data_IF_028254727147
#
_entry.id   IF_028254727147
#
_cell.length_a   1.000
_cell.length_b   1.000
_cell.length_c   1.000
_cell.angle_alpha   90.00
_cell.angle_beta   90.00
_cell.angle_gamma   90.00
#
_symmetry.space_group_name_H-M   'P 1'
#
loop_
_entity.id
_entity.type
_entity.pdbx_description
1 polymer ?
#
# COMPACT_ATOMS: atom_id res chain seq x y z
N UNK A 1 9.66 7.85 15.93
CA UNK A 1 8.72 8.35 15.22
C UNK A 1 8.95 9.39 14.74
N UNK A 2 8.59 9.64 13.92
CA UNK A 2 8.20 11.64 13.76
C UNK A 2 7.65 11.95 13.15
N UNK A 3 7.04 13.47 13.30
CA UNK A 3 5.85 13.76 11.89
C UNK A 3 6.34 15.38 11.13
N UNK A 4 6.02 15.07 10.23
CA UNK A 4 6.18 16.16 9.47
C UNK A 4 5.01 16.68 8.59
N UNK A 5 4.68 18.37 8.31
CA UNK A 5 4.34 19.30 7.60
C UNK A 5 4.65 18.96 6.00
N UNK A 6 3.19 18.45 5.06
CA UNK A 6 3.78 18.44 4.03
C UNK A 6 2.23 18.07 3.36
N UNK A 7 2.28 18.99 1.66
CA UNK A 7 0.81 19.25 1.33
C UNK A 7 -0.53 19.81 2.20
N UNK A 8 -0.20 20.38 2.95
CA UNK A 8 -1.31 20.90 3.98
C UNK A 8 -1.74 19.46 4.55
N UNK A 9 -1.07 18.38 5.38
CA UNK A 9 -1.32 17.24 5.95
C UNK A 9 -0.10 16.64 6.77
N UNK A 10 -0.42 16.61 8.57
CA UNK A 10 0.87 16.43 8.91
C UNK A 10 1.09 14.62 8.77
N UNK A 11 2.28 14.05 8.27
CA UNK A 11 2.55 12.49 7.83
C UNK A 11 3.70 12.30 9.49
N UNK A 12 3.03 11.45 9.99
CA UNK A 12 3.58 10.41 11.25
C UNK A 12 4.77 9.68 10.43
N UNK A 13 5.84 9.20 10.37
CA UNK A 13 7.17 8.94 9.57
C UNK A 13 8.11 8.00 10.14
N UNK A 14 9.04 7.46 10.09
CA UNK A 14 10.07 6.54 10.40
C UNK A 14 10.95 6.61 9.38
N UNK A 15 12.48 6.51 10.17
CA UNK A 15 13.53 6.30 9.07
C UNK A 15 14.36 5.57 9.94
N UNK A 16 14.95 4.82 8.86
CA UNK A 16 15.82 3.27 9.60
C UNK A 16 16.95 2.76 8.69
N UNK A 17 17.99 2.91 9.23
CA UNK A 17 19.21 2.64 8.65
C UNK A 17 20.27 4.32 8.66
N UNK A 18 21.51 4.39 7.66
CA UNK A 18 22.70 5.22 7.32
C UNK A 18 21.70 6.71 6.63
N UNK A 19 21.72 7.78 7.07
CA UNK A 19 21.05 8.61 6.51
C UNK A 19 21.84 8.98 5.02
N UNK A 20 22.93 8.70 4.69
CA UNK A 20 23.98 8.62 3.35
C UNK A 20 23.57 7.31 2.53
N UNK A 21 23.16 6.55 3.44
CA UNK A 21 22.57 5.23 2.18
C UNK A 21 21.10 5.81 1.45
N UNK A 22 21.06 4.96 0.13
CA UNK A 22 19.97 5.41 -0.99
C UNK A 22 18.53 4.67 -0.17
N UNK A 23 17.36 5.63 -0.89
CA UNK A 23 16.57 5.30 0.27
C UNK A 23 15.59 4.35 -0.35
N UNK A 24 15.09 3.65 0.21
CA UNK A 24 13.49 3.02 -0.35
C UNK A 24 12.43 3.60 0.90
N UNK A 25 11.22 4.15 0.03
CA UNK A 25 10.50 4.76 0.69
C UNK A 25 9.58 3.44 0.27
N UNK A 26 8.77 3.40 1.71
CA UNK A 26 7.97 2.23 1.39
C UNK A 26 6.07 2.92 1.86
N UNK A 27 5.32 2.82 0.96
CA UNK A 27 3.84 2.92 0.57
C UNK A 27 3.03 1.69 1.40
N UNK A 28 2.18 1.98 2.24
CA UNK A 28 1.21 0.77 3.04
C UNK A 28 -0.32 0.68 2.20
N UNK A 29 -1.02 -0.16 2.63
CA UNK A 29 -1.97 -0.34 1.74
C UNK A 29 -3.20 0.62 2.79
N UNK A 30 -4.52 0.14 1.97
CA UNK A 30 -5.83 0.33 2.77
C UNK A 30 -5.63 0.19 3.97
N UNK A 31 -5.99 1.58 4.57
CA UNK A 31 -6.56 1.21 6.42
C UNK A 31 -4.82 1.40 7.28
N UNK A 32 -4.12 0.52 6.42
CA UNK A 32 -2.76 0.16 7.05
C UNK A 32 -1.90 0.96 7.12
N UNK A 33 -1.15 0.87 8.87
CA UNK A 33 -0.41 1.82 9.38
C UNK A 33 1.09 1.37 8.72
N UNK A 34 2.51 2.60 9.11
CA UNK A 34 3.67 2.17 8.59
C UNK A 34 4.01 0.80 9.37
N UNK A 35 3.78 0.20 10.54
CA UNK A 35 3.93 -0.72 11.16
C UNK A 35 3.74 -2.33 10.50
N UNK A 36 2.60 -1.84 9.55
CA UNK A 36 2.18 -2.87 8.27
C UNK A 36 3.57 -3.86 7.80
N UNK A 37 3.96 -2.13 7.53
CA UNK A 37 5.57 -2.83 7.19
C UNK A 37 6.71 -3.81 7.89
N UNK A 38 6.77 -5.27 8.49
CA UNK A 38 7.55 -5.64 9.92
C UNK A 38 8.78 -4.65 10.30
N UNK A 39 9.14 -4.70 11.53
CA UNK A 39 10.75 -4.39 11.76
C UNK A 39 11.34 -4.93 11.14
N UNK A 40 11.25 -6.91 11.08
CA UNK A 40 12.54 -7.61 10.94
C UNK A 40 11.89 -7.71 9.09
N UNK A 41 11.40 -7.26 8.46
CA UNK A 41 11.80 -6.90 6.83
C UNK A 41 11.96 -4.87 6.76
N UNK A 42 11.86 -4.52 7.26
CA UNK A 42 12.64 -3.27 7.38
C UNK A 42 14.18 -3.23 7.72
N UNK A 43 14.51 -4.21 8.64
CA UNK A 43 16.08 -3.88 8.94
C UNK A 43 17.02 -4.88 8.13
N UNK A 44 16.19 -5.96 7.39
CA UNK A 44 16.23 -6.45 6.42
C UNK A 44 17.04 -5.66 5.06
N UNK A 45 16.32 -4.69 4.88
CA UNK A 45 16.68 -3.92 3.90
C UNK A 45 17.85 -3.00 4.17
N UNK A 46 17.60 -2.60 5.35
CA UNK A 46 18.80 -1.87 6.03
C UNK A 46 19.96 -2.41 6.01
N UNK A 47 19.93 -3.92 6.02
CA UNK A 47 21.24 -4.84 6.01
C UNK A 47 22.07 -5.02 4.63
N UNK A 48 20.97 -4.73 3.95
CA UNK A 48 21.53 -4.71 2.76
C UNK A 48 21.54 -3.26 2.03
N UNK A 49 22.24 -2.03 2.45
CA UNK A 49 22.72 -1.04 2.62
C UNK A 49 21.33 -0.03 2.26
N UNK A 50 20.39 -0.17 2.37
CA UNK A 50 19.25 0.87 2.41
C UNK A 50 19.34 1.89 3.52
N UNK A 51 18.58 2.73 3.33
CA UNK A 51 17.99 3.93 4.65
C UNK A 51 16.12 3.56 3.95
N UNK A 52 15.70 3.16 5.37
CA UNK A 52 14.76 2.44 4.76
C UNK A 52 13.75 3.55 5.20
N UNK A 53 12.51 4.49 4.43
CA UNK A 53 11.59 5.64 5.28
C UNK A 53 9.88 4.95 5.00
N UNK A 54 9.46 4.83 6.21
CA UNK A 54 8.30 4.31 6.07
C UNK A 54 7.17 5.07 7.11
N UNK A 55 5.89 5.66 6.67
CA UNK A 55 4.95 6.36 6.81
C UNK A 55 3.79 5.72 6.92
N UNK A 56 2.62 7.02 7.95
CA UNK A 56 1.52 6.34 7.89
C UNK A 56 0.70 7.31 6.85
N UNK A 57 0.17 6.77 5.73
CA UNK A 57 -0.67 7.56 4.93
C UNK A 57 -1.52 8.42 6.04
N UNK A 58 -2.17 9.56 4.69
CA UNK A 58 -3.74 11.16 5.69
C UNK A 58 -5.00 9.63 6.08
N UNK A 59 -5.20 10.15 7.21
CA UNK A 59 -6.50 9.27 7.37
C UNK A 59 -5.93 7.76 8.25
N UNK A 60 -4.50 7.39 8.38
CA UNK A 60 -4.09 5.84 8.78
C UNK A 60 -3.28 6.64 9.89
N UNK A 61 -3.23 5.48 11.03
CA UNK A 61 -2.29 5.49 12.28
C UNK A 61 -2.34 7.06 12.89
N UNK A 62 -1.12 7.39 13.14
CA UNK A 62 -0.77 8.50 14.04
C UNK A 62 -0.60 9.96 13.10
N UNK A 63 -0.78 9.35 11.53
CA UNK A 63 -1.19 10.99 10.34
C UNK A 63 -2.19 11.34 10.73
N UNK A 64 -2.13 12.99 10.21
CA UNK A 64 -3.55 13.44 10.74
C UNK A 64 -4.97 12.94 9.87
N UNK A 65 -5.94 13.24 10.75
CA UNK A 65 -7.40 12.56 10.50
C UNK A 65 -8.04 14.08 9.58
N UNK A 66 -8.93 13.16 8.45
CA UNK A 66 -9.58 14.21 7.87
C UNK A 66 -11.18 14.36 7.83
N UNK A 67 -11.50 13.94 9.44
CA UNK A 67 -12.68 14.15 9.81
C UNK A 67 -13.61 15.47 9.60
N UNK A 68 -12.69 16.04 9.32
CA UNK A 68 -13.26 17.64 8.85
C UNK A 68 -13.94 17.40 7.38
N UNK A 69 -13.52 16.61 6.30
CA UNK A 69 -13.99 16.07 5.04
C UNK A 69 -15.63 14.85 5.25
N UNK A 70 -16.23 14.75 6.45
CA UNK A 70 -16.93 13.69 6.73
C UNK A 70 -16.96 12.30 5.93
N UNK A 71 -18.23 11.82 5.60
CA UNK A 71 -17.95 10.00 5.55
C UNK A 71 -18.70 10.39 3.89
N UNK A 72 -17.84 9.83 3.15
CA UNK A 72 -18.14 9.87 2.12
C UNK A 72 -19.35 8.28 1.81
N UNK A 73 -20.13 8.26 1.07
CA UNK A 73 -21.50 7.30 0.76
C UNK A 73 -20.76 6.54 -0.49
N UNK A 74 -20.33 5.43 0.21
CA UNK A 74 -19.46 4.19 -0.66
C UNK A 74 -20.11 3.46 -1.66
N UNK A 75 -21.36 3.05 -1.24
CA UNK A 75 -22.24 2.67 -2.89
C UNK A 75 -22.84 3.25 -3.08
N UNK A 76 -22.53 4.87 -3.19
CA UNK A 76 -23.17 5.42 -4.19
C UNK A 76 -22.08 5.72 -5.38
N UNK A 77 -21.11 5.70 -4.43
CA UNK A 77 -19.37 5.77 -4.99
C UNK A 77 -19.29 4.37 -6.40
N UNK A 78 -19.71 3.59 -5.70
CA UNK A 78 -19.38 1.70 -6.06
C UNK A 78 -20.64 1.96 -7.47
N UNK A 79 -21.64 2.34 -7.22
CA UNK A 79 -22.50 2.38 -8.52
C UNK A 79 -22.29 3.32 -9.65
N UNK A 80 -21.79 4.39 -8.94
CA UNK A 80 -21.57 5.70 -10.30
C UNK A 80 -20.00 5.14 -10.62
N UNK A 81 -19.05 4.49 -10.17
CA UNK A 81 -18.47 3.97 -10.97
C UNK A 81 -18.35 2.27 -11.66
N UNK A 82 -19.25 1.98 -11.34
CA UNK A 82 -19.47 0.77 -11.97
C UNK A 82 -20.29 1.31 -13.69
N UNK A 83 -20.89 2.32 -13.74
CA UNK A 83 -22.06 2.98 -14.48
C UNK A 83 -21.39 3.59 -15.20
N UNK A 84 -19.60 3.84 -15.17
CA UNK A 84 -18.97 4.74 -15.74
C UNK A 84 -18.92 6.53 -15.26
N UNK A 85 -19.92 6.75 -14.41
CA UNK A 85 -19.86 8.22 -13.57
C UNK A 85 -18.81 8.47 -12.92
N UNK A 86 -18.61 9.88 -12.96
CA UNK A 86 -17.54 10.42 -12.04
C UNK A 86 -17.94 9.98 -10.62
N UNK A 87 -16.57 9.90 -10.02
CA UNK A 87 -16.74 9.89 -8.90
C UNK A 87 -15.83 10.53 -7.83
N UNK A 88 -16.86 11.59 -6.86
CA UNK A 88 -16.07 12.49 -6.10
C UNK A 88 -15.78 11.59 -4.41
N UNK A 89 -14.43 12.03 -4.10
CA UNK A 89 -14.46 11.44 -3.15
C UNK A 89 -13.36 13.12 -1.98
N UNK A 90 -13.57 13.18 -0.85
CA UNK A 90 -13.03 13.74 0.01
C UNK A 90 -11.77 14.64 -0.33
N UNK A 91 -10.71 13.30 -0.78
CA UNK A 91 -9.70 13.41 -1.41
C UNK A 91 -9.27 12.16 -2.31
N UNK A 92 -8.32 12.63 -3.23
CA UNK A 92 -7.96 11.66 -4.14
C UNK A 92 -6.68 10.82 -4.00
N UNK A 93 -6.37 9.75 -5.09
CA UNK A 93 -5.13 9.10 -4.94
C UNK A 93 -3.98 9.95 -5.44
N UNK A 94 -4.32 10.73 -5.83
CA UNK A 94 -3.46 11.64 -6.53
C UNK A 94 -2.82 12.93 -5.09
N UNK A 95 -3.90 13.18 -4.14
CA UNK A 95 -3.08 13.77 -3.43
C UNK A 95 -2.38 12.73 -2.47
N UNK A 96 -2.56 12.10 -2.14
CA UNK A 96 -1.96 10.65 -1.18
C UNK A 96 -0.41 10.99 -1.60
N UNK A 97 -0.41 10.84 -3.39
CA UNK A 97 0.71 10.80 -4.32
C UNK A 97 1.64 12.22 -3.62
N UNK A 98 0.93 13.18 -3.84
CA UNK A 98 1.44 14.56 -3.72
C UNK A 98 1.96 14.49 -1.67
N UNK A 99 1.09 13.53 -1.22
CA UNK A 99 1.92 13.64 0.52
C UNK A 99 3.42 12.84 0.19
N UNK A 100 2.76 11.90 -0.29
CA UNK A 100 4.33 11.15 -0.87
C UNK A 100 5.63 11.86 -1.18
N UNK A 101 5.50 12.69 -2.35
CA UNK A 101 6.45 13.53 -2.70
C UNK A 101 7.20 14.59 -1.61
N UNK A 102 5.76 15.21 -0.82
CA UNK A 102 5.86 16.22 -0.10
C UNK A 102 6.64 15.90 1.23
N UNK A 103 6.90 14.63 1.57
CA UNK A 103 6.97 13.80 2.19
C UNK A 103 8.93 13.69 2.28
N UNK A 104 9.36 13.49 0.89
CA UNK A 104 10.21 13.48 0.54
C UNK A 104 11.07 14.76 0.40
N UNK A 105 10.13 16.01 0.09
CA UNK A 105 10.77 17.35 0.24
C UNK A 105 10.94 17.76 1.14
N UNK A 106 10.26 17.57 2.74
CA UNK A 106 10.68 18.00 4.02
C UNK A 106 11.84 17.21 5.01
N UNK A 107 12.03 16.22 3.98
CA UNK A 107 13.12 15.72 4.39
C UNK A 107 14.28 15.65 4.11
N UNK A 108 14.77 16.56 2.33
CA UNK A 108 15.67 16.48 1.80
C UNK A 108 16.15 15.65 0.86
N UNK A 109 15.21 14.60 0.72
CA UNK A 109 15.46 13.48 -0.49
C UNK A 109 15.15 13.91 -1.73
N UNK A 110 15.79 14.01 -2.55
CA UNK A 110 15.92 14.32 -3.85
C UNK A 110 14.97 13.41 -5.05
N UNK A 111 15.40 11.95 -4.57
CA UNK A 111 14.80 10.80 -5.54
C UNK A 111 14.84 9.41 -4.61
N UNK A 112 14.35 8.43 -4.34
CA UNK A 112 13.86 7.11 -3.38
C UNK A 112 13.69 6.08 -4.55
N UNK A 113 13.79 4.59 -4.15
CA UNK A 113 13.25 3.36 -4.58
C UNK A 113 12.15 3.67 -4.19
N UNK A 114 10.90 3.71 -4.70
CA UNK A 114 9.25 3.32 -4.25
C UNK A 114 8.89 2.78 -3.86
N UNK A 115 8.44 2.05 -3.27
CA UNK A 115 7.92 0.73 -2.78
C UNK A 115 6.59 0.98 -2.41
N UNK A 116 5.41 0.07 -3.07
CA UNK A 116 4.25 0.28 -2.69
C UNK A 116 3.13 -0.99 -2.58
N UNK A 117 2.60 -1.68 -1.46
CA UNK A 117 1.85 -1.98 -1.33
C UNK A 117 0.27 -2.03 -1.81
N UNK A 118 -0.26 -2.93 -2.03
CA UNK A 118 -1.96 -3.01 -2.40
C UNK A 118 -2.50 -1.12 -2.81
N UNK A 119 -3.33 -0.46 -2.02
CA UNK A 119 -3.33 0.52 -1.99
C UNK A 119 -2.31 1.59 -2.24
N UNK A 120 -1.20 1.49 -1.46
CA UNK A 120 0.11 2.07 -1.66
C UNK A 120 0.89 1.64 -2.86
N UNK A 121 0.61 0.76 -3.65
CA UNK A 121 1.35 0.89 -4.77
C UNK A 121 0.89 1.16 -5.73
N UNK A 122 -0.52 1.67 -5.37
CA UNK A 122 -1.28 2.90 -6.66
C UNK A 122 -1.12 3.70 -6.55
N UNK A 123 -0.81 4.53 -5.12
CA UNK A 123 0.02 5.49 -4.66
C UNK A 123 1.37 5.90 -5.64
N UNK A 124 2.51 4.56 -5.43
CA UNK A 124 3.68 4.51 -5.77
C UNK A 124 3.67 4.67 -7.43
N UNK A 125 2.48 4.25 -8.30
CA UNK A 125 2.59 4.05 -9.70
C UNK A 125 2.34 5.69 -10.08
N UNK A 126 1.26 6.14 -9.49
CA UNK A 126 0.97 8.03 -9.63
C UNK A 126 2.40 8.53 -9.12
N UNK A 127 2.83 8.73 -7.88
CA UNK A 127 4.25 8.95 -7.89
C UNK A 127 5.27 8.83 -9.08
N UNK A 128 5.25 7.95 -9.41
CA UNK A 128 6.37 7.76 -10.89
C UNK A 128 5.70 7.78 -11.98
N UNK A 129 4.36 8.18 -12.28
CA UNK A 129 4.17 8.33 -13.23
C UNK A 129 4.37 10.66 -13.70
N UNK A 130 4.01 10.90 -12.31
CA UNK A 130 3.66 12.39 -12.11
C UNK A 130 5.36 12.39 -11.38
N UNK A 131 5.83 12.28 -10.95
CA UNK A 131 7.15 12.83 -11.02
C UNK A 131 8.11 11.52 -11.26
N UNK A 132 8.59 11.08 -12.49
CA UNK A 132 9.73 10.60 -12.62
C UNK A 132 11.04 11.27 -12.10
N UNK A 133 11.01 12.54 -12.16
CA UNK A 133 12.38 13.33 -11.51
C UNK A 133 12.96 12.41 -9.87
N UNK A 134 11.31 12.00 -9.25
CA UNK A 134 12.05 11.80 -7.61
C UNK A 134 11.74 9.86 -7.69
N UNK A 135 11.64 9.29 -8.35
CA UNK A 135 11.64 7.94 -8.34
C UNK A 135 12.82 6.70 -9.45
N UNK A 136 13.90 5.89 -8.61
CA UNK A 136 14.81 5.84 -8.95
C UNK A 136 14.31 4.55 -9.85
N UNK A 137 13.40 3.76 -8.64
CA UNK A 137 13.12 2.39 -9.23
C UNK A 137 11.54 2.76 -8.98
N UNK A 138 10.41 1.55 -8.92
CA UNK A 138 9.75 1.50 -8.85
C UNK A 138 9.10 -0.43 -8.82
N UNK A 139 8.76 -0.20 -7.09
CA UNK A 139 8.19 -2.03 -7.09
C UNK A 139 6.54 -1.64 -6.57
N UNK A 140 5.82 -2.20 -7.47
CA UNK A 140 4.15 -2.69 -7.12
C UNK A 140 4.19 -3.75 -6.53
N UNK A 141 3.64 -4.61 -5.41
CA UNK A 141 3.38 -5.17 -4.72
C UNK A 141 1.78 -5.67 -4.53
N UNK A 142 0.93 -6.69 -5.18
CA UNK A 142 -0.39 -7.37 -4.98
C UNK A 142 -1.11 -5.75 -5.15
N UNK A 143 -0.86 -5.36 -6.35
CA UNK A 143 -1.81 -3.57 -6.37
C UNK A 143 -2.28 -4.20 -7.69
N UNK A 144 -3.14 -3.30 -8.82
CA UNK A 144 -3.78 -3.12 -9.62
C UNK A 144 -3.72 -1.70 -10.41
N UNK A 145 -4.01 -1.89 -11.67
CA UNK A 145 -4.13 -0.50 -12.25
C UNK A 145 -5.36 0.18 -12.10
N UNK A 146 -6.59 -0.75 -12.01
CA UNK A 146 -7.86 0.17 -11.70
C UNK A 146 -8.84 -0.41 -12.56
N UNK A 147 -8.21 -0.85 -13.93
CA UNK A 147 -9.40 -0.95 -14.85
C UNK A 147 -9.95 -2.16 -15.15
N UNK A 148 -11.62 -1.53 -15.71
CA UNK A 148 -12.70 -2.02 -14.83
C UNK A 148 -13.05 -3.32 -15.26
N UNK A 149 -12.34 -4.13 -16.66
CA UNK A 149 -12.36 -5.62 -16.98
C UNK A 149 -11.57 -6.68 -16.22
N UNK A 150 -10.56 -5.78 -15.09
CA UNK A 150 -9.60 -6.86 -14.22
C UNK A 150 -10.80 -7.44 -12.95
N UNK A 151 -10.54 -8.80 -12.61
CA UNK A 151 -11.08 -9.55 -11.88
C UNK A 151 -11.32 -8.78 -10.67
N UNK A 152 -12.28 -9.06 -10.21
CA UNK A 152 -12.74 -8.30 -8.79
C UNK A 152 -12.01 -9.28 -7.52
N UNK A 153 -12.46 -8.95 -6.25
CA UNK A 153 -11.97 -9.65 -4.73
C UNK A 153 -12.63 -10.95 -5.25
N UNK A 154 -12.57 -12.02 -4.70
CA UNK A 154 -13.86 -13.37 -4.57
C UNK A 154 -14.73 -12.85 -3.53
N UNK A 155 -15.56 -13.21 -3.90
CA UNK A 155 -17.01 -12.82 -3.38
C UNK A 155 -17.12 -13.44 -1.80
N UNK A 156 -16.62 -13.76 -0.77
CA UNK A 156 -16.40 -14.24 0.51
C UNK A 156 -15.83 -13.22 1.00
N UNK A 157 -14.24 -12.68 0.39
CA UNK A 157 -13.61 -11.48 0.79
C UNK A 157 -14.64 -10.60 0.61
N UNK A 158 -14.92 -9.93 -0.25
CA UNK A 158 -16.13 -8.72 -0.44
C UNK A 158 -17.02 -8.39 0.46
N UNK A 159 -17.88 -9.91 1.08
CA UNK A 159 -18.64 -9.74 2.26
C UNK A 159 -18.11 -9.75 3.54
N UNK A 160 -16.97 -10.19 4.00
CA UNK A 160 -16.11 -9.33 4.83
C UNK A 160 -16.02 -8.17 5.12
N UNK A 161 -15.41 -7.42 3.74
CA UNK A 161 -15.19 -6.13 3.59
C UNK A 161 -15.99 -5.33 4.29
N UNK A 162 -17.34 -5.72 4.41
CA UNK A 162 -18.48 -5.17 4.35
C UNK A 162 -18.99 -5.17 5.77
N UNK A 163 -18.15 -6.19 6.57
CA UNK A 163 -18.75 -6.43 7.72
C UNK A 163 -17.75 -5.29 8.93
N UNK A 164 -18.38 -5.48 10.43
CA UNK A 164 -18.21 -4.32 11.09
C UNK A 164 -17.78 -5.05 12.37
N UNK A 165 -16.85 -4.47 13.13
CA UNK A 165 -16.56 -5.75 14.45
C UNK A 165 -17.90 -5.39 15.19
N UNK A 166 -17.78 -6.25 16.46
CA UNK A 166 -19.54 -6.44 16.98
C UNK A 166 -19.47 -5.28 17.86
N UNK A 167 -17.85 -4.94 18.21
CA UNK A 167 -18.18 -3.65 19.04
C UNK A 167 -17.09 -3.08 18.48
N UNK A 168 -16.88 -1.64 17.97
CA UNK A 168 -16.19 -1.12 17.27
C UNK A 168 -15.15 -0.02 18.31
N UNK A 169 -15.56 -0.23 19.65
CA UNK A 169 -15.01 0.95 20.72
C UNK A 169 -13.59 -0.36 21.30
N UNK A 170 -13.95 -1.19 21.23
CA UNK A 170 -13.17 -2.74 21.64
C UNK A 170 -12.10 -3.01 21.31
N UNK A 171 -10.81 -2.19 21.43
CA UNK A 171 -9.59 -2.95 21.02
C UNK A 171 -9.83 -5.01 20.34
N UNK A 172 -10.32 -5.61 21.52
CA UNK A 172 -10.35 -7.02 21.54
C UNK A 172 -11.21 -7.87 20.13
N UNK A 173 -12.56 -6.58 20.36
CA UNK A 173 -13.31 -6.91 19.51
C UNK A 173 -12.89 -6.61 17.69
N UNK A 174 -12.23 -5.31 17.76
CA UNK A 174 -11.81 -4.65 16.44
C UNK A 174 -10.62 -5.79 15.86
N UNK A 175 -9.75 -6.40 17.27
CA UNK A 175 -8.93 -7.47 16.57
C UNK A 175 -8.97 -8.60 16.16
N UNK A 176 -10.28 -9.42 17.19
CA UNK A 176 -10.43 -10.41 16.30
C UNK A 176 -11.42 -10.11 14.92
N UNK A 177 -12.30 -9.36 14.34
CA UNK A 177 -12.36 -8.77 13.28
C UNK A 177 -11.25 -8.93 12.38
N UNK A 178 -10.45 -7.99 12.83
CA UNK A 178 -8.99 -7.95 11.47
C UNK A 178 -8.25 -9.08 11.33
N UNK A 179 -8.23 -10.18 12.51
CA UNK A 179 -7.24 -11.21 12.16
C UNK A 179 -8.11 -11.96 11.35
N UNK A 180 -9.44 -12.01 11.79
CA UNK A 180 -10.32 -12.81 11.08
C UNK A 180 -10.25 -12.46 9.68
N UNK A 181 -10.06 -11.19 8.98
CA UNK A 181 -9.76 -10.86 7.57
C UNK A 181 -8.41 -11.29 7.16
N UNK A 182 -7.59 -10.98 7.67
CA UNK A 182 -5.81 -11.10 7.46
C UNK A 182 -5.94 -12.18 7.60
N UNK A 183 -6.63 -13.52 8.28
CA UNK A 183 -6.21 -15.14 7.85
C UNK A 183 -6.59 -15.25 6.54
N UNK A 184 -8.20 -14.30 6.12
CA UNK A 184 -9.09 -14.85 4.84
C UNK A 184 -8.29 -14.49 3.68
N UNK A 185 -7.14 -13.42 3.55
CA UNK A 185 -6.56 -12.84 2.61
C UNK A 185 -5.24 -13.07 2.54
N UNK A 186 -4.53 -13.87 4.06
CA UNK A 186 -3.18 -14.69 3.69
C UNK A 186 -2.60 -15.43 3.06
N UNK A 187 -1.52 -15.64 3.00
CA UNK A 187 -0.81 -16.69 2.09
C UNK A 187 -1.09 -18.16 2.43
N UNK A 188 -1.96 -18.69 1.54
CA UNK A 188 -1.74 -20.08 2.35
C UNK A 188 -1.02 -20.94 1.87
N UNK A 189 0.60 -20.82 1.18
CA UNK A 189 1.33 -21.29 0.73
C UNK A 189 2.56 -20.97 1.61
N UNK A 190 2.48 -20.01 2.36
CA UNK A 190 3.11 -19.27 3.71
C UNK A 190 1.98 -18.46 4.98
N UNK A 191 1.71 -19.55 5.80
CA UNK A 191 0.30 -19.14 6.75
C UNK A 191 1.65 -18.60 7.84
N UNK A 192 0.96 -17.19 8.18
CA UNK A 192 1.21 -16.62 9.44
C UNK A 192 0.87 -17.31 10.68
N UNK A 193 1.87 -17.31 11.85
CA UNK A 193 1.21 -17.91 13.05
C UNK A 193 0.36 -17.36 13.42
N UNK A 194 -0.57 -17.86 14.32
CA UNK A 194 -1.82 -17.13 14.47
C UNK A 194 -2.02 -16.00 15.68
N UNK A 195 -0.93 -17.09 16.65
CA UNK A 195 -0.62 -15.98 17.72
C UNK A 195 0.38 -14.36 17.17
N UNK A 196 1.34 -15.04 16.24
CA UNK A 196 1.70 -13.71 15.52
C UNK A 196 1.23 -12.57 14.81
N UNK A 197 0.41 -12.89 13.69
CA UNK A 197 -0.42 -11.90 13.47
C UNK A 197 -1.37 -11.88 14.33
N UNK A 198 -2.21 -12.40 15.54
CA UNK A 198 -2.88 -11.28 16.34
C UNK A 198 -2.53 -10.27 16.93
N UNK A 199 -0.55 -10.83 17.50
CA UNK A 199 0.24 -9.38 17.72
C UNK A 199 0.38 -8.41 17.20
N UNK A 200 0.51 -8.71 15.94
CA UNK A 200 0.74 -7.29 14.45
C UNK A 200 -0.20 -6.81 14.90
N UNK A 201 -1.37 -7.31 14.40
CA UNK A 201 -2.71 -6.40 14.45
C UNK A 201 -3.30 -5.62 15.72
N UNK A 202 -3.30 -6.35 16.67
CA UNK A 202 -3.22 -5.84 18.12
C UNK A 202 -2.29 -4.47 18.15
N UNK A 203 -0.98 -4.75 18.05
CA UNK A 203 -0.56 -3.67 18.11
C UNK A 203 -0.96 -2.42 17.07
N UNK A 204 -1.29 -2.93 15.84
CA UNK A 204 -1.60 -1.52 15.14
C UNK A 204 -2.89 -1.08 15.39
N UNK A 205 -4.00 -1.76 15.92
CA UNK A 205 -5.40 -1.39 16.64
C UNK A 205 -5.01 -0.44 17.68
N UNK A 206 -4.23 -0.76 18.84
CA UNK A 206 -4.19 -0.07 20.17
C UNK A 206 -2.99 1.31 19.43
N UNK A 207 -2.33 1.31 18.37
CA UNK A 207 -1.76 2.25 17.96
C UNK A 207 -2.42 3.29 17.43
N UNK A 208 -3.37 3.17 16.85
CA UNK A 208 -4.14 4.33 15.83
C UNK A 208 -5.31 3.18 14.54
N UNK A 209 -6.31 3.22 15.25
CA UNK A 209 -7.01 2.54 14.85
C UNK A 209 -8.11 3.75 14.04
N UNK A 210 -8.71 4.05 12.81
CA UNK A 210 -9.11 5.13 12.71
C UNK A 210 -10.01 4.05 11.15
N UNK A 211 -11.41 3.83 11.44
CA UNK A 211 -12.46 3.18 10.40
C UNK A 211 -12.87 4.66 9.79
N UNK A 212 -12.97 5.50 10.18
CA UNK A 212 -13.77 6.75 9.02
C UNK A 212 -12.46 6.94 8.13
N UNK A 213 -11.25 7.01 8.53
CA UNK A 213 -10.59 7.00 7.47
C UNK A 213 -10.10 6.18 6.34
N UNK A 214 -10.40 5.21 6.83
CA UNK A 214 -10.60 3.69 5.86
C UNK A 214 -11.99 3.80 4.95
N UNK A 215 -12.45 4.53 5.43
CA UNK A 215 -13.27 4.63 4.55
C UNK A 215 -13.49 5.88 3.64
N UNK A 216 -12.67 7.09 3.58
CA UNK A 216 -12.18 8.14 2.68
C UNK A 216 -11.41 7.54 2.23
N UNK A 217 -10.28 6.49 2.31
CA UNK A 217 -9.26 6.10 1.22
C UNK A 217 -10.08 5.32 0.60
N UNK A 218 -10.55 4.64 0.60
CA UNK A 218 -11.74 3.65 -0.41
C UNK A 218 -12.38 4.19 -1.03
N UNK A 219 -13.00 5.35 -1.08
CA UNK A 219 -13.66 6.29 -1.83
C UNK A 219 -12.32 6.91 -2.69
N UNK A 220 -11.26 7.17 -2.16
CA UNK A 220 -9.75 7.40 -3.40
C UNK A 220 -9.72 6.60 -3.86
N UNK A 221 -9.98 4.77 -3.35
CA UNK A 221 -9.64 4.14 -4.61
C UNK A 221 -10.63 4.17 -5.91
N UNK A 222 -11.58 4.08 -5.20
CA UNK A 222 -12.72 3.97 -6.13
C UNK A 222 -12.88 5.47 -7.49
N UNK A 223 -12.56 6.08 -6.66
CA UNK A 223 -12.81 7.41 -7.24
C UNK A 223 -11.57 7.78 -8.40
N UNK A 224 -10.13 7.01 -8.20
CA UNK A 224 -9.09 6.88 -9.03
C UNK A 224 -9.63 6.25 -10.33
N UNK A 225 -10.11 5.06 -9.92
CA UNK A 225 -9.96 4.53 -11.66
C UNK A 225 -9.28 3.57 -12.32
N UNK A 226 -9.39 3.64 -13.41
CA UNK A 226 -8.44 3.13 -14.50
C UNK A 226 -7.21 4.36 -14.48
N UNK A 227 -5.80 3.88 -13.79
CA UNK A 227 -4.56 4.23 -14.66
C UNK A 227 -4.07 4.46 -15.41
N UNK A 228 -4.86 3.17 -16.27
CA UNK A 228 -3.57 2.39 -17.07
C UNK A 228 -2.72 3.42 -18.20
N UNK A 229 -3.66 4.79 -18.11
CA UNK A 229 -2.70 5.93 -19.54
C UNK A 229 -1.91 6.16 -18.33
N UNK A 230 -1.65 6.65 -17.13
CA UNK A 230 -1.07 7.24 -16.22
C UNK A 230 0.26 5.94 -16.66
N UNK A 231 0.19 4.76 -16.28
CA UNK A 231 0.81 3.65 -15.98
C UNK A 231 2.10 3.76 -17.41
N UNK A 232 1.46 3.92 -18.54
CA UNK A 232 2.10 4.32 -19.66
C UNK A 232 3.36 5.07 -19.87
N UNK A 233 3.25 6.29 -19.11
CA UNK A 233 4.21 7.14 -19.38
C UNK A 233 5.28 7.14 -17.84
N UNK A 234 5.39 6.21 -17.11
CA UNK A 234 6.28 5.71 -16.12
C UNK A 234 7.85 5.06 -17.03
N UNK A 235 8.60 5.91 -16.86
CA UNK A 235 10.00 5.48 -17.67
C UNK A 235 11.19 4.61 -16.36
N UNK A 236 10.81 4.98 -15.20
CA UNK A 236 11.88 4.63 -14.26
C UNK A 236 11.60 2.50 -14.60
N UNK A 237 12.69 2.14 -13.83
CA UNK A 237 13.04 0.81 -13.77
C UNK A 237 12.00 -0.19 -13.18
N UNK A 238 10.93 -1.01 -13.61
CA UNK A 238 9.76 -1.22 -12.38
C UNK A 238 9.68 -2.52 -12.16
N UNK A 239 9.82 -3.17 -10.97
CA UNK A 239 8.90 -4.09 -10.70
C UNK A 239 8.18 -5.03 -10.00
N UNK A 240 7.11 -5.25 -10.88
CA UNK A 240 5.52 -5.93 -10.01
C UNK A 240 6.07 -7.32 -9.53
N UNK A 241 5.37 -7.06 -8.25
CA UNK A 241 5.25 -8.50 -7.59
C UNK A 241 4.21 -8.74 -7.01
N UNK A 242 3.73 -9.91 -7.28
CA UNK A 242 2.28 -10.63 -6.82
C UNK A 242 2.12 -11.81 -6.41
N UNK A 243 1.42 -12.11 -5.27
CA UNK A 243 0.72 -13.57 -5.11
C UNK A 243 0.17 -14.39 -6.00
N UNK A 244 -0.15 -15.15 -6.60
CA UNK A 244 -1.50 -16.33 -7.13
C UNK A 244 -2.35 -16.57 -6.59
N UNK A 245 -1.94 -16.29 -5.34
CA UNK A 245 -2.98 -16.86 -4.55
C UNK A 245 -3.89 -15.75 -4.17
N UNK A 246 -3.66 -14.19 -4.07
CA UNK A 246 -4.00 -13.29 -3.49
C UNK A 246 -5.98 -13.44 -4.06
N UNK A 247 -6.48 -13.67 -2.81
CA UNK A 247 -7.77 -13.44 -3.29
C UNK A 247 -8.70 -11.96 -2.46
N UNK A 248 -7.81 -10.80 -2.67
CA UNK A 248 -8.37 -9.85 -2.44
C UNK A 248 -7.96 -8.69 -3.65
N UNK A 249 -6.56 -9.23 -4.37
CA UNK A 249 -6.37 -8.47 -5.38
C UNK A 249 -5.78 -9.19 -6.16
N UNK A 250 -6.48 -10.49 -7.45
CA UNK A 250 -6.35 -10.82 -8.09
C UNK A 250 -4.68 -11.15 -9.01
N UNK A 251 -4.13 -12.10 -9.56
CA UNK A 251 -2.84 -11.86 -9.60
C UNK A 251 -3.19 -11.16 -10.99
N UNK A 252 -4.06 -11.61 -11.79
CA UNK A 252 -4.57 -11.08 -13.18
C UNK A 252 -4.38 -9.25 -13.10
N UNK A 253 -4.49 -8.56 -11.88
CA UNK A 253 -4.20 -7.32 -11.47
C UNK A 253 -2.99 -7.23 -11.95
N UNK A 254 -1.67 -7.85 -11.41
CA UNK A 254 -0.36 -7.61 -10.84
C UNK A 254 -0.16 -7.81 -12.85
N UNK A 255 -0.60 -8.90 -13.41
CA UNK A 255 -0.32 -9.44 -15.18
C UNK A 255 -0.46 -7.66 -15.60
N UNK A 256 -1.58 -7.65 -15.42
CA UNK A 256 -2.06 -6.44 -16.53
C UNK A 256 -0.94 -4.97 -16.02
N UNK A 257 -0.84 -4.89 -14.65
CA UNK A 257 0.13 -3.33 -14.05
C UNK A 257 1.44 -4.14 -14.92
N UNK A 258 2.01 -5.21 -15.30
CA UNK A 258 3.21 -5.35 -15.55
C UNK A 258 3.59 -5.43 -17.19
N UNK A 259 1.64 -5.22 -18.08
CA UNK A 259 1.66 -5.06 -19.47
C UNK A 259 1.49 -3.91 -19.84
N UNK A 260 1.36 -2.86 -18.54
CA UNK A 260 0.85 -1.63 -18.93
C UNK A 260 2.14 -0.75 -18.73
N UNK A 261 3.20 -0.90 -17.97
CA UNK A 261 4.45 -0.34 -17.42
C UNK A 261 5.63 -0.81 -18.62
N UNK A 262 6.14 0.19 -18.93
CA UNK A 262 7.40 0.28 -20.26
C UNK A 262 8.60 -1.08 -19.32
N UNK A 263 9.10 -1.85 -20.04
CA UNK A 263 10.19 -2.00 -19.57
C UNK A 263 9.91 -2.69 -18.11
N UNK A 264 9.20 -2.93 -17.33
CA UNK A 264 8.64 -3.99 -16.08
C UNK A 264 9.11 -5.52 -16.07
N UNK A 265 9.02 -5.74 -15.26
CA UNK A 265 9.27 -7.34 -14.80
C UNK A 265 8.56 -7.66 -13.62
N UNK A 266 7.71 -8.51 -13.83
CA UNK A 266 6.86 -9.51 -13.00
C UNK A 266 7.26 -10.64 -12.42
N UNK A 267 7.20 -10.43 -11.00
CA UNK A 267 7.54 -11.55 -10.17
C UNK A 267 6.10 -11.91 -9.45
N UNK A 268 5.59 -13.11 -10.18
CA UNK A 268 5.05 -13.96 -9.58
C UNK A 268 5.21 -15.58 -8.57
N UNK A 269 4.37 -15.62 -7.25
CA UNK A 269 5.25 -16.00 -6.25
C UNK A 269 3.89 -16.92 -5.88
N UNK A 270 3.73 -18.63 -6.25
CA UNK A 270 2.63 -19.39 -5.88
C UNK A 270 2.63 -19.50 -4.19
N UNK A 271 1.66 -19.34 -3.94
CA UNK A 271 1.08 -19.53 -2.19
C UNK A 271 0.99 -18.51 -1.84
N UNK A 272 1.50 -17.10 -2.31
CA UNK A 272 1.78 -15.69 -1.70
C UNK A 272 0.29 -15.25 -1.81
N UNK A 273 -0.51 -14.59 -1.21
CA UNK A 273 -1.57 -13.94 -0.73
C UNK A 273 -1.32 -12.38 -0.66
N UNK A 274 -2.24 -11.77 0.12
CA UNK A 274 -2.17 -10.23 0.56
C UNK A 274 -2.13 -9.88 1.49
N UNK A 275 -0.54 -10.68 2.04
CA UNK A 275 -0.12 -10.28 3.26
C UNK A 275 1.34 -10.11 3.35
N UNK A 276 2.24 -9.65 4.32
CA UNK A 276 3.26 -9.95 4.56
C UNK A 276 3.39 -11.38 4.87
N UNK A 277 4.32 -12.26 4.50
CA UNK A 277 4.12 -13.53 5.62
C UNK A 277 5.88 -13.57 5.88
N UNK A 278 6.42 -14.11 7.17
CA UNK A 278 7.36 -14.02 8.07
C UNK A 278 8.65 -14.78 6.90
N UNK A 279 8.29 -16.13 6.07
CA UNK A 279 8.93 -16.88 5.40
C UNK A 279 9.00 -16.44 3.96
N UNK A 280 8.50 -15.18 3.46
CA UNK A 280 8.96 -14.37 2.01
C UNK A 280 9.74 -12.67 2.41
N UNK A 281 9.86 -12.76 3.61
CA UNK A 281 10.91 -11.88 4.10
C UNK A 281 12.25 -11.52 3.15
N UNK A 282 12.59 -12.96 3.34
CA UNK A 282 14.16 -12.83 2.45
C UNK A 282 14.07 -12.38 0.91
N UNK A 283 12.96 -13.12 0.43
CA UNK A 283 12.93 -13.35 -1.02
C UNK A 283 12.32 -11.96 -1.45
N UNK A 284 11.19 -11.64 -0.87
CA UNK A 284 10.76 -10.24 -0.91
C UNK A 284 11.55 -9.03 -1.11
N UNK A 285 12.68 -9.19 0.22
CA UNK A 285 13.80 -7.92 0.20
C UNK A 285 14.97 -8.51 -0.61
N UNK A 286 15.35 -9.30 -1.40
CA UNK A 286 16.30 -9.93 -2.33
C UNK A 286 15.33 -9.03 -4.24
N UNK A 287 14.19 -9.26 -3.59
CA UNK A 287 13.74 -8.48 -5.41
C UNK A 287 13.83 -7.49 -5.02
N UNK A 288 13.33 -6.79 -3.95
CA UNK A 288 13.17 -5.44 -4.02
C UNK A 288 14.92 -4.58 -3.76
N UNK A 289 15.73 -4.99 -3.43
CA UNK A 289 17.16 -4.46 -3.10
C UNK A 289 18.09 -5.28 -4.52
N UNK A 290 17.19 -6.31 -5.34
CA UNK A 290 18.35 -6.15 -6.72
C UNK A 290 17.81 -5.39 -7.46
N UNK A 291 16.59 -4.71 -7.49
CA UNK A 291 15.95 -4.19 -8.58
C UNK A 291 15.94 -3.17 -7.96
N UNK A 292 16.49 -2.72 -7.38
CA UNK A 292 16.83 -1.07 -6.62
C UNK A 292 18.58 -0.97 -7.00
N UNK A 293 19.57 -1.80 -6.62
CA UNK A 293 20.82 -1.84 -6.91
C UNK A 293 21.07 -2.01 -8.68
N UNK A 294 20.38 -2.79 -9.43
CA UNK A 294 20.55 -2.70 -10.91
C UNK A 294 20.22 -1.23 -11.47
N UNK A 295 19.42 -0.51 -10.93
CA UNK A 295 19.18 0.67 -11.29
C UNK A 295 20.52 1.87 -11.42
N UNK A 296 21.29 1.36 -10.50
CA UNK A 296 22.53 2.43 -10.16
C UNK A 296 23.87 1.72 -11.50
N UNK A 297 23.94 0.69 -11.79
CA UNK A 297 24.39 0.00 -12.58
C UNK A 297 24.24 0.27 -13.90
#
# INVERSE_FOLDING_TARGET
>A
MSSVNTNGVTLEYESLGDEGAPVILLIMGLGMQLVGWPDSFCQLLVHRGFRVLRFDNRDCGLSQKMDSLGKPRLLRAMIRARLGLPVRAPYGLDDMARDTVGLLDALGIRSAHVVGASMGGMIAQLVAASRPDRVLTLTSIMSSTGARYLPQARSRVRRQLLRRPRDPTSVESVTDHLVHMFTMIGSPGYPTPPDELRQRIRRSVERGYHPAGVVRQLAAVIANGDRSPQLRTIACPTLVIHGKDDPLVPYACGVDTAVKIPNSRLALIDGFGHDFPPQLYERLGDLIASHALKAHA
#
